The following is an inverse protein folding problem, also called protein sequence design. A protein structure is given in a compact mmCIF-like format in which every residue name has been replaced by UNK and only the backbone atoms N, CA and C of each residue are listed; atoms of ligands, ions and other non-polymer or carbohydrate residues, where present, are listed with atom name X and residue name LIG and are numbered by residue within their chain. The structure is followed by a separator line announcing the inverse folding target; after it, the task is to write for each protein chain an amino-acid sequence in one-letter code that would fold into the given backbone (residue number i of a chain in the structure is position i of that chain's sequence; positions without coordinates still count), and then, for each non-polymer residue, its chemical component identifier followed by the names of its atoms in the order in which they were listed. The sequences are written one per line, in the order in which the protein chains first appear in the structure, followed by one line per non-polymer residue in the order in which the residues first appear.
data_IF_052528978460
#
_entry.id   IF_052528978460
#
_cell.length_a   1.000
_cell.length_b   1.000
_cell.length_c   1.000
_cell.angle_alpha   90.00
_cell.angle_beta   90.00
_cell.angle_gamma   90.00
#
_symmetry.space_group_name_H-M   'P 1'
#
loop_
_entity.id
_entity.type
_entity.pdbx_description
1 polymer ?
#
# COMPACT_ATOMS: atom_id res chain seq x y z
N UNK A 1 6.25 -9.79 -7.22
CA UNK A 1 7.36 -10.51 -6.68
C UNK A 1 7.33 -10.77 -5.11
N UNK A 2 6.72 -9.46 -4.53
CA UNK A 2 6.57 -9.96 -3.33
C UNK A 2 5.37 -11.05 -2.76
N UNK A 3 4.02 -10.83 -3.75
CA UNK A 3 3.13 -11.62 -2.87
C UNK A 3 3.09 -13.12 -2.92
N UNK A 4 3.98 -13.15 -3.91
CA UNK A 4 4.14 -15.31 -3.91
C UNK A 4 5.02 -15.27 -3.02
N UNK A 5 6.91 -15.14 -2.42
CA UNK A 5 7.27 -15.04 -1.76
C UNK A 5 6.62 -15.40 -0.16
N UNK A 6 5.80 -14.22 0.07
CA UNK A 6 4.96 -13.78 0.84
C UNK A 6 4.18 -15.24 1.51
N UNK A 7 3.17 -15.73 0.27
CA UNK A 7 2.31 -16.57 0.52
C UNK A 7 2.85 -17.92 0.42
N UNK A 8 4.24 -17.84 0.01
CA UNK A 8 5.38 -19.08 0.31
C UNK A 8 5.78 -19.51 1.69
N UNK A 9 6.72 -18.07 2.30
CA UNK A 9 7.14 -18.62 3.88
C UNK A 9 6.08 -18.48 4.93
N UNK A 10 4.56 -17.34 4.77
CA UNK A 10 3.87 -16.58 5.68
C UNK A 10 2.35 -16.91 5.35
N UNK A 11 2.17 -17.88 4.83
CA UNK A 11 0.78 -19.02 4.10
C UNK A 11 -0.67 -18.30 5.05
N UNK A 12 -0.78 -18.06 5.77
CA UNK A 12 -1.56 -17.95 6.81
C UNK A 12 -1.26 -16.62 8.02
N UNK A 13 -0.84 -15.63 7.23
CA UNK A 13 -0.34 -14.33 8.00
C UNK A 13 -1.38 -13.03 6.58
N UNK A 14 -1.81 -12.49 7.97
CA UNK A 14 -2.75 -11.16 6.74
C UNK A 14 -1.57 -10.54 6.27
N UNK A 15 -2.23 -10.18 5.01
CA UNK A 15 -1.06 -9.44 4.10
C UNK A 15 -1.78 -7.64 4.15
N UNK A 16 -1.30 -6.67 4.37
CA UNK A 16 -1.65 -5.41 4.25
C UNK A 16 -1.05 -4.45 3.23
N UNK A 17 -1.47 -4.27 2.26
CA UNK A 17 -1.02 -3.65 1.12
C UNK A 17 -1.02 -1.85 1.50
N UNK A 18 0.40 -1.30 1.45
CA UNK A 18 0.47 0.27 1.52
C UNK A 18 1.06 1.18 0.84
N UNK A 19 0.42 1.91 -0.14
CA UNK A 19 0.73 2.63 -1.09
C UNK A 19 1.23 4.60 -0.09
N UNK A 20 2.98 4.10 -0.35
CA UNK A 20 3.74 4.99 0.19
C UNK A 20 4.02 6.37 -0.76
N UNK A 21 4.40 7.08 0.36
CA UNK A 21 4.83 8.97 -0.41
C UNK A 21 3.52 9.45 -1.66
N UNK A 22 2.23 9.37 -0.68
CA UNK A 22 1.07 9.59 -1.47
C UNK A 22 1.03 11.62 -1.63
N UNK A 23 1.73 11.86 -0.98
CA UNK A 23 2.23 13.38 -1.29
C UNK A 23 2.71 13.59 -2.60
N UNK A 24 3.73 12.51 -3.27
CA UNK A 24 3.64 12.57 -4.44
C UNK A 24 2.99 12.88 -5.46
N UNK A 25 1.70 12.15 -5.60
CA UNK A 25 0.54 11.82 -6.26
C UNK A 25 -0.07 13.57 -6.82
N UNK A 26 0.22 14.54 -6.54
CA UNK A 26 -0.05 15.54 -6.58
C UNK A 26 1.21 16.93 -6.88
N UNK A 27 2.75 15.85 -6.90
CA UNK A 27 3.74 16.76 -6.76
C UNK A 27 3.99 17.25 -8.05
N UNK A 28 3.90 18.31 -8.33
CA UNK A 28 3.74 18.66 -9.99
C UNK A 28 5.19 18.71 -10.71
N UNK A 29 6.74 18.24 -10.01
CA UNK A 29 7.92 17.78 -10.40
C UNK A 29 7.90 16.27 -10.66
N UNK A 30 6.90 15.18 -9.86
CA UNK A 30 7.01 13.55 -10.28
C UNK A 30 6.04 13.66 -11.13
N UNK A 31 5.04 14.19 -11.67
CA UNK A 31 4.54 14.28 -12.30
C UNK A 31 4.91 14.10 -13.81
N UNK A 32 5.64 15.69 -14.12
CA UNK A 32 6.67 15.79 -14.71
C UNK A 32 7.52 14.71 -15.48
N UNK A 33 8.16 14.03 -14.61
CA UNK A 33 8.97 13.41 -14.17
C UNK A 33 8.76 11.93 -15.16
N UNK A 34 7.45 11.56 -14.07
CA UNK A 34 6.52 10.32 -14.98
C UNK A 34 6.62 10.55 -16.27
N UNK A 35 5.54 11.86 -16.52
CA UNK A 35 5.20 11.91 -18.13
C UNK A 35 6.37 12.11 -19.01
N UNK A 36 7.16 11.95 -18.74
CA UNK A 36 8.70 11.80 -19.53
C UNK A 36 8.73 10.09 -20.13
N UNK A 37 8.23 9.42 -18.73
CA UNK A 37 8.23 8.49 -18.84
C UNK A 37 6.90 7.38 -19.33
N UNK A 38 6.38 8.04 -19.98
CA UNK A 38 4.87 7.76 -20.15
C UNK A 38 4.11 6.87 -19.08
N UNK A 39 4.35 7.21 -17.83
CA UNK A 39 3.97 6.78 -16.79
C UNK A 39 2.58 8.32 -15.74
N UNK A 40 2.09 7.46 -15.26
CA UNK A 40 1.10 8.59 -13.69
C UNK A 40 1.45 7.98 -12.59
N UNK A 41 1.25 8.59 -11.75
CA UNK A 41 1.09 8.66 -10.36
C UNK A 41 0.09 7.08 -10.18
N UNK A 42 0.30 6.54 -8.97
CA UNK A 42 -0.60 5.14 -9.03
C UNK A 42 -1.76 5.88 -8.02
N UNK A 43 -3.38 5.71 -8.70
CA UNK A 43 -4.50 5.71 -8.15
C UNK A 43 -5.14 4.99 -7.07
N UNK A 44 -5.32 6.02 -6.05
CA UNK A 44 -6.10 5.17 -4.83
C UNK A 44 -6.80 4.25 -5.41
N UNK A 45 -8.09 4.10 -6.25
CA UNK A 45 -8.39 2.60 -7.10
C UNK A 45 -7.48 1.73 -7.36
N UNK A 46 -6.31 1.88 -7.69
CA UNK A 46 -5.35 0.80 -8.55
C UNK A 46 -4.68 0.03 -7.45
N UNK A 47 -4.48 1.11 -6.50
CA UNK A 47 -3.73 0.41 -5.50
C UNK A 47 -4.83 -0.24 -3.90
N UNK A 48 -6.41 0.11 -4.57
CA UNK A 48 -7.16 -0.91 -3.99
C UNK A 48 -7.50 -2.45 -4.66
N UNK A 49 -7.48 -2.03 -6.07
CA UNK A 49 -7.64 -3.00 -6.52
C UNK A 49 -6.52 -4.48 -6.73
N UNK A 50 -5.51 -3.73 -6.80
CA UNK A 50 -4.23 -4.68 -6.27
C UNK A 50 -4.17 -5.27 -5.08
N UNK A 51 -4.65 -4.55 -3.94
CA UNK A 51 -4.82 -5.38 -2.75
C UNK A 51 -5.62 -6.33 -2.48
N UNK A 52 -7.22 -5.83 -3.46
CA UNK A 52 -8.38 -7.38 -3.33
C UNK A 52 -7.25 -8.57 -4.05
N UNK A 53 -6.68 -8.41 -5.70
CA UNK A 53 -6.21 -9.34 -6.06
C UNK A 53 -5.32 -9.94 -5.92
N UNK A 54 -4.56 -9.80 -4.51
CA UNK A 54 -3.45 -10.56 -3.72
C UNK A 54 -3.69 -10.61 -2.66
N UNK A 55 -5.48 -10.65 -2.27
CA UNK A 55 -5.79 -11.01 -0.98
C UNK A 55 -5.14 -10.32 0.25
N UNK A 56 -5.06 -9.34 0.39
CA UNK A 56 -4.63 -8.39 1.60
C UNK A 56 -6.07 -7.78 2.16
N UNK A 57 -5.75 -7.99 3.57
CA UNK A 57 -6.92 -7.49 4.17
C UNK A 57 -7.23 -5.98 4.49
N UNK A 58 -6.44 -5.23 3.82
CA UNK A 58 -6.84 -3.73 3.66
C UNK A 58 -5.88 -3.03 3.20
N UNK A 59 -6.10 -2.24 2.14
CA UNK A 59 -5.21 -0.81 1.44
C UNK A 59 -5.22 0.32 1.86
N UNK A 60 -4.25 0.87 2.41
CA UNK A 60 -3.70 2.45 3.20
C UNK A 60 -2.51 3.17 2.27
N UNK A 61 -3.17 4.23 2.40
CA UNK A 61 -1.66 4.85 1.67
C UNK A 61 -1.61 5.98 2.43
N UNK A 62 -0.08 6.39 2.73
CA UNK A 62 0.30 6.89 3.60
C UNK A 62 1.44 8.30 3.07
N UNK A 63 1.97 9.35 3.96
CA UNK A 63 3.08 10.11 3.53
C UNK A 63 3.80 10.30 4.80
N UNK A 64 5.32 9.53 4.51
CA UNK A 64 5.97 9.74 5.84
C UNK A 64 6.62 11.30 5.93
N UNK A 65 6.58 12.15 5.12
CA UNK A 65 7.19 13.34 4.74
C UNK A 65 5.67 14.45 5.32
N UNK A 66 4.55 14.08 5.22
CA UNK A 66 3.45 14.71 5.62
C UNK A 66 3.05 14.26 7.18
N UNK A 67 3.15 13.05 7.34
CA UNK A 67 2.83 12.12 8.60
C UNK A 67 1.31 11.63 8.39
N UNK A 68 0.63 12.22 6.96
CA UNK A 68 -0.69 11.37 6.65
C UNK A 68 -0.92 10.02 6.46
N UNK A 69 -1.64 9.47 7.50
CA UNK A 69 -1.77 8.04 7.46
C UNK A 69 -0.80 7.24 7.83
N UNK A 70 0.12 7.59 8.50
CA UNK A 70 1.35 6.60 8.83
C UNK A 70 0.69 5.79 10.15
N UNK A 71 -0.52 6.89 11.10
CA UNK A 71 -0.43 6.02 12.11
C UNK A 71 -1.52 4.88 12.25
N UNK A 72 -2.87 5.48 11.36
CA UNK A 72 -3.52 4.59 10.50
C UNK A 72 -3.04 2.93 9.90
N UNK A 73 -1.48 3.49 9.09
CA UNK A 73 -1.30 1.98 8.56
C UNK A 73 -0.99 1.06 9.77
N UNK A 74 -0.41 1.44 11.18
CA UNK A 74 0.36 0.93 11.83
C UNK A 74 -0.90 0.27 12.85
N UNK A 75 -2.26 1.05 13.41
CA UNK A 75 -3.04 0.63 13.75
C UNK A 75 -3.86 -0.54 12.90
N UNK A 76 -3.74 -0.33 12.00
CA UNK A 76 -4.69 -1.19 11.21
C UNK A 76 -3.66 -2.24 11.17
N UNK A 77 -2.28 -2.52 10.64
CA UNK A 77 -1.83 -3.45 11.08
C UNK A 77 -1.71 -4.26 12.77
N UNK A 78 -1.83 -4.05 13.17
CA UNK A 78 -1.49 -4.51 14.83
C UNK A 78 -3.04 -4.48 14.89
N UNK A 79 -4.12 -4.67 14.07
CA UNK A 79 -5.55 -4.82 14.48
C UNK A 79 -5.41 -6.26 13.43
N UNK A 80 -4.94 -6.56 12.37
CA UNK A 80 -4.57 -7.42 11.60
C UNK A 80 -3.81 -8.39 12.00
N UNK A 81 -2.65 -8.01 12.66
CA UNK A 81 -1.80 -9.18 13.52
C UNK A 81 -2.93 -10.01 14.88
N UNK A 82 -3.57 -8.99 15.47
CA UNK A 82 -4.68 -9.70 16.79
C UNK A 82 -5.76 -10.38 16.20
N UNK A 83 -6.36 -9.68 15.01
CA UNK A 83 -7.67 -10.43 14.47
C UNK A 83 -7.00 -11.90 14.12
N UNK A 84 -5.91 -12.41 13.90
CA UNK A 84 -5.86 -14.04 13.23
C UNK A 84 -6.34 -14.56 14.97
N UNK A 85 -7.53 -15.38 14.71
CA UNK A 85 -8.10 -16.44 15.45
C UNK A 85 -7.20 -17.75 15.40
N UNK A 86 -7.29 -18.73 15.96
CA UNK A 86 -6.30 -19.61 16.06
C UNK A 86 -7.22 -20.48 15.40
#
# INVERSE_FOLDING_TARGET
KWTPEVKHFCPNVPIVLVGNKKDLRNDEATKKELMKMKQEPVRHEEGRNMAEKIGAVGYLECSAKTKDGVREVFEHAARAALARKK
#
